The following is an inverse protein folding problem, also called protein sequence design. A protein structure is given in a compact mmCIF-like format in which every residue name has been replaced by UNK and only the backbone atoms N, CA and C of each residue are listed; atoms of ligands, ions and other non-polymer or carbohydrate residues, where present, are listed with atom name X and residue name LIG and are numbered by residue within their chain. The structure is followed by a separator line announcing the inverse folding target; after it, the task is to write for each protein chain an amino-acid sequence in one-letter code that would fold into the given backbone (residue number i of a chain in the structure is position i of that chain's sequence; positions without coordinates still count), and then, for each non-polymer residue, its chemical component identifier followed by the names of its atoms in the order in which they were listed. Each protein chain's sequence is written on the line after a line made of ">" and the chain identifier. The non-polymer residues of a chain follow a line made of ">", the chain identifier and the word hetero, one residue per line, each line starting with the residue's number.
data_IF_113480956448
#
_entry.id   IF_113480956448
#
_cell.length_a   1.000
_cell.length_b   1.000
_cell.length_c   1.000
_cell.angle_alpha   90.00
_cell.angle_beta   90.00
_cell.angle_gamma   90.00
#
_symmetry.space_group_name_H-M   'P 1'
#
loop_
_entity.id
_entity.type
_entity.pdbx_description
1 polymer ?
#
# COMPACT_ATOMS: atom_id res chain seq x y z
N UNK A 1 -18.32 40.50 -2.30
CA UNK A 1 -18.34 39.54 -2.41
C UNK A 1 -18.91 37.71 -2.68
N UNK A 2 -19.04 38.02 -4.20
CA UNK A 2 -20.11 37.14 -4.43
C UNK A 2 -19.53 35.60 -4.82
N UNK A 3 -19.74 34.49 -4.89
CA UNK A 3 -19.38 33.24 -5.55
C UNK A 3 -19.39 33.15 -7.18
N UNK A 4 -18.38 32.87 -7.70
CA UNK A 4 -18.52 33.11 -8.96
C UNK A 4 -17.62 31.32 -9.75
N UNK A 5 -18.30 31.14 -10.99
CA UNK A 5 -19.04 29.45 -11.50
C UNK A 5 -17.03 29.74 -11.79
N UNK A 6 -16.42 30.54 -12.46
CA UNK A 6 -15.11 30.34 -12.72
C UNK A 6 -14.99 30.08 -14.19
N UNK A 7 -16.01 30.41 -15.33
CA UNK A 7 -16.30 29.48 -16.44
C UNK A 7 -14.82 29.55 -17.49
N UNK A 8 -14.46 31.04 -17.61
CA UNK A 8 -13.53 31.06 -18.68
C UNK A 8 -11.88 30.36 -18.17
N UNK A 9 -11.67 30.31 -16.77
CA UNK A 9 -10.95 29.30 -16.05
C UNK A 9 -10.65 28.16 -15.88
N UNK A 10 -12.20 27.44 -15.81
CA UNK A 10 -12.07 26.12 -16.50
C UNK A 10 -12.20 25.60 -17.84
N UNK A 11 -12.49 26.44 -18.56
CA UNK A 11 -12.17 26.12 -20.36
C UNK A 11 -10.92 25.83 -20.45
N UNK A 12 -9.92 27.10 -19.33
CA UNK A 12 -8.58 27.18 -20.15
C UNK A 12 -8.11 25.92 -19.44
N UNK A 13 -8.32 25.18 -18.36
CA UNK A 13 -7.84 23.95 -17.29
C UNK A 13 -8.44 22.63 -18.40
N UNK A 14 -9.59 22.84 -18.70
CA UNK A 14 -10.37 21.98 -20.32
C UNK A 14 -9.01 21.55 -20.96
N UNK A 15 -9.03 22.67 -21.80
CA UNK A 15 -7.98 23.18 -22.91
C UNK A 15 -6.70 22.53 -22.75
N UNK A 16 -5.60 22.84 -21.88
CA UNK A 16 -4.57 22.86 -21.51
C UNK A 16 -4.81 22.52 -19.95
N UNK A 17 -4.39 21.05 -19.62
CA UNK A 17 -4.29 20.53 -17.74
C UNK A 17 -3.11 21.03 -17.99
N UNK A 18 -2.82 20.98 -16.74
CA UNK A 18 -1.83 21.40 -16.05
C UNK A 18 -1.08 20.19 -16.03
N UNK A 19 0.45 19.82 -16.74
CA UNK A 19 1.74 19.12 -16.15
C UNK A 19 2.00 18.93 -15.21
N UNK A 20 2.07 19.86 -13.89
CA UNK A 20 2.51 19.82 -13.06
C UNK A 20 1.42 19.19 -11.94
N UNK A 21 0.63 19.55 -11.31
CA UNK A 21 -0.32 19.12 -10.55
C UNK A 21 -1.89 19.07 -10.92
N UNK A 22 -2.58 18.50 -10.36
CA UNK A 22 -4.00 18.70 -10.28
C UNK A 22 -4.10 20.13 -9.49
N UNK A 23 -5.28 20.93 -10.27
CA UNK A 23 -5.92 21.87 -9.78
C UNK A 23 -6.86 22.37 -8.64
N UNK A 24 -6.98 20.92 -8.29
CA UNK A 24 -7.90 20.47 -7.24
C UNK A 24 -7.41 19.87 -6.01
N UNK A 25 -6.93 20.32 -4.77
CA UNK A 25 -6.22 19.79 -4.06
C UNK A 25 -7.33 19.14 -2.79
N UNK A 26 -8.12 19.26 -2.43
CA UNK A 26 -9.23 18.96 -1.66
C UNK A 26 -9.76 17.59 -2.34
N UNK A 27 -9.69 17.97 -3.37
CA UNK A 27 -10.04 16.07 -4.15
C UNK A 27 -8.83 15.28 -3.60
N UNK A 28 -7.50 15.42 -3.86
CA UNK A 28 -6.93 14.70 -3.45
C UNK A 28 -6.52 14.31 -2.18
N UNK A 29 -7.01 15.39 -1.39
CA UNK A 29 -7.19 15.42 0.20
C UNK A 29 -7.94 13.80 0.41
N UNK A 30 -9.11 13.97 0.08
CA UNK A 30 -10.12 12.99 0.15
C UNK A 30 -9.91 11.91 0.13
N UNK A 31 -8.72 11.81 -1.18
CA UNK A 31 -8.38 10.31 -1.08
C UNK A 31 -7.25 9.46 -0.65
N UNK A 32 -6.72 10.87 -0.02
CA UNK A 32 -5.67 10.50 0.59
C UNK A 32 -4.88 9.08 1.75
N UNK A 33 -5.93 8.70 2.52
CA UNK A 33 -5.67 7.70 3.57
C UNK A 33 -5.63 6.69 2.98
N UNK A 34 -6.72 6.37 2.15
CA UNK A 34 -6.63 4.90 0.55
C UNK A 34 -5.27 5.26 0.31
N UNK A 35 -4.64 6.30 -0.50
CA UNK A 35 -3.45 5.60 -1.12
C UNK A 35 -2.14 5.96 -0.20
N UNK A 36 -2.57 6.68 0.55
CA UNK A 36 -1.65 6.44 1.93
C UNK A 36 -1.37 4.77 2.89
N UNK A 37 -2.49 4.46 2.82
CA UNK A 37 -2.50 3.36 3.23
C UNK A 37 -1.77 1.88 2.89
N UNK A 38 -2.16 2.05 1.08
CA UNK A 38 -1.59 1.28 0.48
C UNK A 38 -0.05 1.34 0.11
N UNK A 39 0.11 2.63 0.36
CA UNK A 39 2.09 2.98 -0.52
C UNK A 39 2.11 2.66 1.02
N UNK A 40 2.23 2.49 2.39
CA UNK A 40 2.52 2.23 3.11
C UNK A 40 2.92 0.97 3.68
N UNK A 41 2.04 -0.24 2.69
CA UNK A 41 2.55 -2.14 2.96
C UNK A 41 3.87 -1.70 2.16
N UNK A 42 4.90 -0.94 1.31
CA UNK A 42 5.77 -0.97 0.45
C UNK A 42 6.80 -0.21 1.03
N UNK A 43 6.12 1.41 1.18
CA UNK A 43 6.92 2.61 1.60
C UNK A 43 6.92 2.80 3.72
N UNK A 44 8.07 2.55 3.86
CA UNK A 44 8.52 3.16 5.24
C UNK A 44 9.85 2.57 5.66
N UNK A 45 10.00 2.80 7.30
CA UNK A 45 11.37 2.26 7.53
C UNK A 45 11.09 0.15 7.76
N UNK A 46 11.90 -0.29 7.22
CA UNK A 46 12.46 -1.30 6.91
C UNK A 46 11.78 -1.98 5.79
N UNK A 47 11.40 -1.09 4.73
CA UNK A 47 11.04 -1.51 3.37
C UNK A 47 9.90 -2.25 4.27
N UNK A 48 8.76 -1.53 4.46
CA UNK A 48 7.41 -1.16 4.81
C UNK A 48 6.78 -2.17 5.26
N UNK A 49 5.03 -2.25 5.18
CA UNK A 49 4.52 -3.32 6.56
C UNK A 49 4.77 -4.69 5.98
N UNK A 50 4.70 -4.95 4.85
CA UNK A 50 4.71 -6.45 4.45
C UNK A 50 6.01 -6.75 4.48
N UNK A 51 7.14 -6.21 4.41
CA UNK A 51 8.75 -7.19 5.57
C UNK A 51 8.64 -6.98 6.95
N UNK A 52 7.60 -6.29 7.66
CA UNK A 52 7.69 -6.52 9.02
C UNK A 52 6.73 -7.70 9.43
N UNK A 53 5.71 -7.87 8.38
CA UNK A 53 5.05 -8.95 8.68
C UNK A 53 5.42 -10.30 8.51
N UNK A 54 6.27 -10.66 7.09
CA UNK A 54 7.09 -11.50 7.10
C UNK A 54 8.51 -11.69 8.14
N UNK A 55 9.10 -11.44 8.51
CA UNK A 55 10.00 -11.25 9.59
C UNK A 55 8.70 -11.87 11.02
N UNK A 56 7.77 -11.41 11.26
CA UNK A 56 6.73 -11.56 12.48
C UNK A 56 6.45 -12.97 11.79
N UNK A 57 6.24 -13.50 11.27
CA UNK A 57 5.43 -14.90 10.77
C UNK A 57 6.37 -15.94 11.20
N UNK A 58 7.63 -15.44 10.96
CA UNK A 58 8.92 -16.40 11.23
C UNK A 58 9.03 -18.04 10.47
N UNK A 59 9.52 -18.41 11.03
CA UNK A 59 9.81 -19.89 10.56
C UNK A 59 8.62 -21.31 10.64
N UNK A 60 8.06 -21.47 10.09
CA UNK A 60 7.05 -22.52 10.19
C UNK A 60 7.43 -23.96 10.03
N UNK A 61 7.32 -25.26 10.58
CA UNK A 61 7.76 -26.26 10.76
C UNK A 61 6.97 -27.64 10.68
N UNK A 62 6.97 -28.08 10.27
CA UNK A 62 6.47 -29.37 9.38
C UNK A 62 7.03 -30.49 9.22
N UNK A 63 7.01 -31.87 9.91
CA UNK A 63 7.60 -33.23 9.92
C UNK A 63 6.55 -33.98 8.39
N UNK A 64 7.65 -34.70 8.05
CA UNK A 64 7.11 -35.65 7.08
C UNK A 64 6.41 -37.06 7.41
N UNK A 65 6.44 -36.84 8.94
CA UNK A 65 5.38 -38.38 9.67
C UNK A 65 4.27 -38.00 10.18
N UNK A 66 2.77 -38.80 9.28
CA UNK A 66 1.63 -38.45 9.94
C UNK A 66 1.47 -39.39 11.42
N UNK A 67 2.20 -40.41 11.56
CA UNK A 67 2.60 -41.21 12.57
C UNK A 67 2.53 -40.55 14.25
N UNK A 68 1.60 -40.47 15.14
CA UNK A 68 1.61 -39.14 16.16
C UNK A 68 2.99 -39.82 17.05
N UNK A 69 3.43 -41.36 17.19
CA UNK A 69 4.59 -41.52 17.91
C UNK A 69 6.18 -41.08 17.22
N UNK A 70 5.73 -41.06 16.05
CA UNK A 70 7.51 -40.86 15.22
C UNK A 70 7.23 -40.18 14.54
N UNK A 71 7.71 -38.85 15.16
CA UNK A 71 8.20 -37.74 14.07
C UNK A 71 9.59 -37.61 13.23
N UNK A 72 8.89 -37.79 11.76
CA UNK A 72 10.20 -38.06 10.84
C UNK A 72 11.14 -37.00 10.64
N UNK A 73 11.39 -36.62 9.33
CA UNK A 73 12.45 -35.55 9.39
C UNK A 73 11.43 -33.97 9.44
N UNK A 74 12.46 -33.41 9.90
CA UNK A 74 12.13 -32.13 10.16
C UNK A 74 12.45 -30.75 9.51
N UNK A 75 11.07 -30.67 8.45
CA UNK A 75 11.25 -29.48 7.44
C UNK A 75 10.99 -27.94 7.99
N UNK A 76 12.09 -27.01 7.31
CA UNK A 76 11.69 -25.92 8.15
C UNK A 76 11.39 -25.17 7.17
N UNK A 77 10.27 -24.04 6.69
CA UNK A 77 10.07 -23.37 5.87
C UNK A 77 10.40 -22.16 6.45
N UNK A 78 11.24 -21.43 5.84
CA UNK A 78 11.82 -20.09 6.33
C UNK A 78 11.06 -19.20 5.36
N UNK A 79 10.10 -17.67 5.90
CA UNK A 79 9.53 -16.62 4.88
C UNK A 79 10.59 -16.33 4.59
N UNK A 80 11.22 -16.53 3.19
CA UNK A 80 12.36 -15.14 3.01
C UNK A 80 11.95 -13.70 3.00
#
# INVERSE_FOLDING_TARGET
>A
MGVSFHTLEREKNYRAPSKEKSPYPLLQQAVRPHIGSFNALMDGPDGGLLNLAVKDIGTKTVFDSNDPERLGNKLNCKCC
#
